data_IF_008358756106
#
_entry.id   IF_008358756106
#
_cell.length_a   1.000
_cell.length_b   1.000
_cell.length_c   1.000
_cell.angle_alpha   90.00
_cell.angle_beta   90.00
_cell.angle_gamma   90.00
#
_symmetry.space_group_name_H-M   'P 1'
#
loop_
_entity.id
_entity.type
_entity.pdbx_description
1 polymer ?
#
# COMPACT_ATOMS: atom_id res chain seq x y z
N UNK A 1 -7.29 23.46 -6.35
CA UNK A 1 -7.82 22.67 -4.73
C UNK A 1 -7.55 21.16 -5.46
N UNK A 2 -7.91 20.96 -6.26
CA UNK A 2 -7.79 19.14 -6.64
C UNK A 2 -6.22 18.65 -6.60
N UNK A 3 -4.88 19.75 -6.72
CA UNK A 3 -3.58 19.74 -6.90
C UNK A 3 -2.87 19.45 -5.53
N UNK A 4 -3.81 19.91 -4.52
CA UNK A 4 -3.22 20.15 -3.08
C UNK A 4 -3.78 18.88 -2.72
N UNK A 5 -5.24 18.00 -2.81
CA UNK A 5 -5.70 17.04 -2.23
C UNK A 5 -4.84 15.91 -2.86
N UNK A 6 -4.16 15.60 -4.17
CA UNK A 6 -3.06 14.69 -4.56
C UNK A 6 -1.76 14.62 -3.80
N UNK A 7 -1.61 16.07 -3.59
CA UNK A 7 -0.14 15.98 -2.47
C UNK A 7 -0.13 15.50 -1.44
N UNK A 8 -1.58 15.58 -1.02
CA UNK A 8 -1.70 15.74 0.45
C UNK A 8 -1.59 13.63 0.67
N UNK A 9 -2.60 13.01 -0.36
CA UNK A 9 -2.59 11.69 -0.74
C UNK A 9 -1.15 11.17 -1.19
N UNK A 10 -0.56 11.66 -2.19
CA UNK A 10 0.86 11.14 -2.02
C UNK A 10 1.47 11.06 -0.84
N UNK A 11 1.66 12.04 0.01
CA UNK A 11 2.58 12.17 0.96
C UNK A 11 1.60 11.18 2.05
N UNK A 12 0.27 10.77 2.71
CA UNK A 12 -0.10 9.63 3.22
C UNK A 12 0.75 8.24 2.72
N UNK A 13 0.72 8.28 1.51
CA UNK A 13 0.57 6.62 0.78
C UNK A 13 2.42 6.57 0.94
N UNK A 14 3.39 7.83 1.06
CA UNK A 14 4.72 7.55 1.46
C UNK A 14 5.03 7.66 2.73
N UNK A 15 4.80 8.28 3.50
CA UNK A 15 4.20 8.08 5.09
C UNK A 15 4.13 6.92 5.41
N UNK A 16 3.18 6.16 5.12
CA UNK A 16 2.15 5.13 5.28
C UNK A 16 3.61 3.57 4.95
N UNK A 17 4.24 4.31 3.55
CA UNK A 17 5.76 3.15 3.09
C UNK A 17 6.91 3.31 4.22
N UNK A 18 7.43 4.12 4.28
CA UNK A 18 8.02 4.61 5.71
C UNK A 18 7.94 3.77 6.99
N UNK A 19 6.55 4.17 7.55
CA UNK A 19 5.88 3.08 8.09
C UNK A 19 6.15 1.47 8.16
N UNK A 20 5.59 1.07 6.59
CA UNK A 20 5.94 -0.17 7.00
C UNK A 20 7.77 -0.62 6.36
N UNK A 21 8.14 0.41 5.86
CA UNK A 21 9.85 0.18 6.08
C UNK A 21 10.59 0.02 7.80
N UNK A 22 10.00 0.91 8.21
CA UNK A 22 10.20 0.79 9.97
C UNK A 22 10.25 -0.48 10.59
N UNK A 23 8.72 -0.80 10.43
CA UNK A 23 8.26 -2.24 11.16
C UNK A 23 8.93 -3.35 10.55
N UNK A 24 9.21 -3.27 9.30
CA UNK A 24 10.14 -4.30 8.68
C UNK A 24 11.24 -4.60 8.98
N UNK A 25 11.79 -3.35 9.67
CA UNK A 25 13.47 -3.72 10.39
C UNK A 25 13.30 -4.07 11.70
N UNK A 26 11.81 -2.96 12.71
CA UNK A 26 11.58 -3.69 13.95
C UNK A 26 11.29 -4.54 14.52
N UNK A 27 10.53 -4.92 14.08
CA UNK A 27 9.76 -6.32 14.31
C UNK A 27 10.28 -7.73 14.04
N UNK A 28 10.07 -8.76 14.20
CA UNK A 28 10.06 -10.29 13.91
C UNK A 28 8.97 -10.95 13.34
N UNK A 29 9.00 -11.89 13.08
CA UNK A 29 8.03 -12.76 12.86
C UNK A 29 7.05 -12.67 11.47
N UNK A 30 5.79 -12.89 12.18
CA UNK A 30 4.99 -12.87 10.82
C UNK A 30 4.43 -11.25 10.46
N UNK A 31 4.84 -10.30 11.77
CA UNK A 31 4.35 -8.85 11.68
C UNK A 31 5.30 -8.36 10.86
N UNK A 32 6.82 -9.08 10.49
CA UNK A 32 7.77 -8.85 10.15
C UNK A 32 7.44 -8.86 8.41
N UNK A 33 7.30 -10.26 8.05
CA UNK A 33 6.67 -10.41 6.59
C UNK A 33 5.85 -9.73 6.22
N UNK A 34 4.76 -9.26 7.33
CA UNK A 34 3.64 -8.87 6.22
C UNK A 34 4.14 -7.37 5.91
N UNK A 35 4.64 -6.93 6.75
CA UNK A 35 5.28 -5.23 6.77
C UNK A 35 6.52 -5.05 5.40
N UNK A 36 7.21 -5.93 5.44
CA UNK A 36 7.67 -6.23 4.13
C UNK A 36 7.00 -6.58 2.93
N UNK A 37 5.80 -7.23 3.22
CA UNK A 37 5.08 -7.18 2.24
C UNK A 37 4.52 -6.08 0.95
N UNK A 38 3.84 -5.30 2.71
CA UNK A 38 3.18 -4.31 2.50
C UNK A 38 3.73 -3.13 1.76
N UNK A 39 5.49 -2.78 1.76
CA UNK A 39 6.49 -2.32 1.34
C UNK A 39 6.53 -2.05 -0.13
N UNK A 40 6.54 -3.91 -0.34
CA UNK A 40 7.02 -3.90 -1.73
C UNK A 40 5.90 -4.03 -2.74
N UNK A 41 4.87 -4.50 -2.05
CA UNK A 41 3.54 -3.96 -2.75
C UNK A 41 3.16 -2.57 -3.02
N UNK A 42 3.91 -1.59 -1.74
CA UNK A 42 3.79 -0.27 -2.27
C UNK A 42 4.63 0.39 -3.44
N UNK A 43 5.93 -0.04 -3.20
CA UNK A 43 7.20 0.17 -4.28
C UNK A 43 6.58 -0.71 -5.97
N UNK A 44 6.30 -1.66 -5.67
CA UNK A 44 5.35 -1.96 -7.24
C UNK A 44 3.93 -1.30 -7.85
N UNK A 45 3.38 -0.71 -7.17
CA UNK A 45 2.48 0.40 -7.29
C UNK A 45 3.34 1.45 -8.15
N UNK A 46 4.07 2.19 -7.32
CA UNK A 46 4.85 2.85 -7.64
C UNK A 46 5.56 2.93 -8.94
N UNK A 47 6.62 1.95 -8.99
CA UNK A 47 7.04 1.14 -10.17
C UNK A 47 6.53 1.01 -11.32
N UNK A 48 4.92 0.48 -11.21
CA UNK A 48 4.60 0.13 -12.40
C UNK A 48 3.45 1.36 -12.76
N UNK A 49 3.48 2.51 -12.45
CA UNK A 49 3.04 3.95 -12.62
C UNK A 49 4.29 4.53 -13.58
N UNK A 50 5.10 4.12 -12.81
CA UNK A 50 6.65 4.66 -13.94
C UNK A 50 7.26 3.85 -15.24
N UNK A 51 7.10 2.61 -14.39
CA UNK A 51 7.05 2.11 -16.44
C UNK A 51 5.83 1.72 -17.33
N UNK A 52 4.61 2.32 -16.65
CA UNK A 52 3.64 2.17 -17.15
C UNK A 52 3.18 0.37 -17.62
N UNK A 53 3.56 -0.03 -16.57
CA UNK A 53 3.22 -2.07 -16.35
C UNK A 53 2.05 -2.07 -15.34
N UNK A 54 0.90 -2.48 -16.53
CA UNK A 54 -0.37 -2.92 -15.92
C UNK A 54 -0.40 -4.23 -14.81
N UNK A 55 0.44 -4.71 -15.49
CA UNK A 55 0.10 -6.50 -14.55
C UNK A 55 1.08 -5.88 -12.90
N UNK A 56 1.77 -5.45 -12.78
CA UNK A 56 2.73 -4.91 -11.88
C UNK A 56 1.72 -3.92 -10.97
N UNK A 57 0.70 -3.39 -11.39
CA UNK A 57 -0.10 -2.17 -10.59
C UNK A 57 -1.26 -3.32 -10.05
N UNK A 58 -1.52 -4.76 -11.08
CA UNK A 58 -2.84 -5.27 -10.34
C UNK A 58 -2.04 -5.99 -8.80
N UNK A 59 -0.74 -6.55 -9.29
CA UNK A 59 0.17 -7.19 -8.45
C UNK A 59 0.04 -6.21 -7.23
N UNK A 60 0.78 -5.14 -7.40
CA UNK A 60 1.16 -4.32 -5.97
C UNK A 60 -0.41 -4.28 -5.28
N UNK A 61 -1.43 -3.88 -6.26
CA UNK A 61 -2.44 -3.59 -5.50
C UNK A 61 -3.32 -4.49 -4.57
N UNK A 62 -3.32 -6.00 -5.36
CA UNK A 62 -3.67 -7.24 -5.11
C UNK A 62 -3.15 -7.53 -3.68
N UNK A 63 -1.61 -7.23 -3.53
CA UNK A 63 -1.07 -7.47 -2.59
C UNK A 63 -1.62 -6.57 -1.17
N UNK A 64 -1.43 -5.28 -1.83
CA UNK A 64 -1.89 -4.70 -0.73
C UNK A 64 -3.34 -4.66 -0.18
N UNK A 65 -4.51 -5.34 -0.80
CA UNK A 65 -5.34 -5.61 -0.22
C UNK A 65 -5.60 -6.94 0.31
N UNK A 66 -4.97 -7.90 0.13
CA UNK A 66 -4.47 -8.92 1.06
C UNK A 66 -3.90 -8.82 2.32
N UNK A 67 -2.98 -8.25 2.59
CA UNK A 67 -1.85 -8.03 3.57
C UNK A 67 -2.24 -7.15 4.62
N UNK A 68 -2.83 -5.98 4.12
CA UNK A 68 -3.37 -4.61 4.46
C UNK A 68 -4.20 -5.14 5.71
N UNK A 69 -5.34 -5.99 5.65
CA UNK A 69 -6.30 -6.48 6.41
C UNK A 69 -5.57 -7.53 7.45
N UNK A 70 -4.68 -8.72 7.44
CA UNK A 70 -3.41 -8.81 8.16
C UNK A 70 -2.47 -7.89 9.21
N UNK A 71 -2.10 -6.63 8.68
CA UNK A 71 -1.76 -5.61 9.51
C UNK A 71 -2.52 -5.03 10.33
N UNK A 72 -3.54 -4.80 9.97
CA UNK A 72 -4.71 -3.82 11.01
C UNK A 72 -5.15 -5.37 12.38
N UNK A 73 -5.29 -6.43 11.79
CA UNK A 73 -5.43 -7.53 13.01
C UNK A 73 -4.11 -7.55 13.68
N UNK A 74 -3.02 -7.82 13.18
CA UNK A 74 -1.97 -8.62 13.74
C UNK A 74 -1.58 -7.27 15.03
N UNK A 75 -1.84 -6.48 15.07
CA UNK A 75 -1.06 -5.80 16.27
C UNK A 75 -2.17 -4.48 16.91
N UNK A 76 -2.62 -5.09 17.79
CA UNK A 76 -3.61 -3.83 18.87
C UNK A 76 -2.85 -2.56 18.83
N UNK A 77 -1.33 -2.88 19.55
CA UNK A 77 -0.71 -1.57 20.03
C UNK A 77 -0.14 -0.51 19.16
N UNK A 78 -0.47 -0.98 17.74
CA UNK A 78 0.21 0.20 17.15
C UNK A 78 -1.00 0.74 15.85
N UNK A 79 -0.15 1.75 15.25
CA UNK A 79 -1.37 2.87 14.33
C UNK A 79 -1.87 1.70 13.31
N UNK A 80 -3.41 1.95 12.93
CA UNK A 80 -3.94 1.10 12.34
C UNK A 80 -4.14 2.01 10.96
N UNK A 81 -4.09 3.39 10.82
CA UNK A 81 -4.69 3.97 9.80
C UNK A 81 -3.70 4.19 8.90
N UNK A 82 -1.86 3.50 8.75
CA UNK A 82 -1.23 3.32 7.58
C UNK A 82 -1.20 2.16 6.88
N UNK A 83 -1.63 1.12 7.78
CA UNK A 83 -2.51 -0.43 7.27
C UNK A 83 -3.82 -0.11 6.54
N UNK A 84 -4.37 1.03 7.08
CA UNK A 84 -5.83 0.97 6.10
C UNK A 84 -5.43 2.32 4.95
N UNK A 85 -4.32 2.86 5.21
CA UNK A 85 -4.38 3.16 3.46
C UNK A 85 -3.48 2.86 2.46
N UNK A 86 -2.94 1.74 2.99
CA UNK A 86 -2.65 0.46 2.19
C UNK A 86 -3.43 -0.29 1.24
N UNK A 87 -4.49 -0.45 2.41
CA UNK A 87 -5.86 -1.14 1.33
C UNK A 87 -6.92 -0.22 0.89
N UNK A 88 -6.95 0.73 1.13
CA UNK A 88 -7.24 2.10 0.87
C UNK A 88 -7.04 2.24 -0.73
N UNK A 89 -5.28 2.30 -0.78
CA UNK A 89 -5.06 1.92 -2.55
C UNK A 89 -5.32 1.03 -3.21
N UNK A 90 -4.97 0.06 -2.76
CA UNK A 90 -5.34 -1.45 -3.54
C UNK A 90 -6.57 -1.59 -3.64
N UNK A 91 -7.55 -1.13 -2.98
CA UNK A 91 -9.05 -1.13 -3.59
C UNK A 91 -9.53 0.03 -4.10
N UNK A 92 -8.91 0.98 -4.44
CA UNK A 92 -9.09 2.35 -5.23
C UNK A 92 -8.49 1.83 -6.84
N UNK A 93 -7.65 1.29 -6.81
CA UNK A 93 -6.77 0.12 -8.17
C UNK A 93 -7.82 -0.81 -8.68
N UNK A 94 -8.26 -1.42 -7.53
CA UNK A 94 -9.24 -2.40 -8.29
C UNK A 94 -10.42 -1.96 -8.75
N UNK A 95 -11.05 -0.93 -8.01
CA UNK A 95 -12.91 -0.57 -8.70
C UNK A 95 -12.17 0.29 -9.42
N UNK A 96 -11.13 0.50 -9.94
CA UNK A 96 -11.06 2.08 -10.82
C UNK A 96 -10.85 0.53 -12.28
N UNK A 97 -10.19 -0.51 -12.03
CA UNK A 97 -9.47 -0.96 -13.08
C UNK A 97 -10.53 -1.15 -14.42
N UNK A 98 -11.48 -1.80 -13.78
CA UNK A 98 -12.05 -1.45 -15.43
C UNK A 98 -12.37 -0.03 -16.06
N UNK A 99 -11.85 0.71 -15.72
CA UNK A 99 -12.20 1.91 -16.42
C UNK A 99 -10.94 2.25 -17.07
N UNK A 100 -9.71 1.83 -17.06
CA UNK A 100 -8.07 1.63 -17.19
C UNK A 100 -8.34 0.96 -18.17
N UNK A 101 -9.69 0.37 -18.95
CA UNK A 101 -9.32 -0.52 -20.00
C UNK A 101 -10.34 -0.15 -21.48
N UNK A 102 -10.95 0.88 -21.20
CA UNK A 102 -11.88 1.31 -21.14
C UNK A 102 -11.40 2.53 -22.48
#
# INVERSE_FOLDING_TARGET
>A
MFLLFAIVIAALIFAAFIWQVYRAVTTSGLIRANAAGLSIATLMIMASVSLGSFPLLIIGAALCVVLAPIAIWADPRWSKLLPLVHLGLGLYIIINLPAQFA
#
